data_IF_185338226522
#
_entry.id   IF_185338226522
#
_cell.length_a   1.000
_cell.length_b   1.000
_cell.length_c   1.000
_cell.angle_alpha   90.00
_cell.angle_beta   90.00
_cell.angle_gamma   90.00
#
_symmetry.space_group_name_H-M   'P 1'
#
loop_
_entity.id
_entity.type
_entity.pdbx_description
1 polymer ?
#
# COMPACT_ATOMS: atom_id res chain seq x y z
N UNK A 1 -13.89 -29.36 24.25
CA UNK A 1 -14.24 -28.28 23.51
C UNK A 1 -13.23 -27.93 22.67
N UNK A 2 -13.04 -27.12 21.59
CA UNK A 2 -12.02 -26.92 20.68
C UNK A 2 -12.55 -25.41 20.95
N UNK A 3 -11.44 -24.66 21.01
CA UNK A 3 -11.28 -23.17 21.61
C UNK A 3 -11.54 -22.52 20.49
N UNK A 4 -13.07 -21.86 20.41
CA UNK A 4 -13.52 -20.93 19.69
C UNK A 4 -12.96 -19.13 19.60
N UNK A 5 -12.31 -18.85 18.57
CA UNK A 5 -11.96 -17.62 18.60
C UNK A 5 -12.85 -16.45 17.94
N UNK A 6 -12.55 -15.41 18.40
CA UNK A 6 -13.43 -14.39 17.63
C UNK A 6 -12.56 -14.23 15.94
N UNK A 7 -13.33 -12.77 15.24
CA UNK A 7 -12.47 -12.59 14.11
C UNK A 7 -11.43 -11.64 14.70
N UNK A 8 -10.94 -10.98 15.36
CA UNK A 8 -10.58 -10.34 16.21
C UNK A 8 -9.43 -10.93 16.33
N UNK A 9 -9.49 -11.88 17.21
CA UNK A 9 -8.61 -13.08 17.90
C UNK A 9 -7.92 -13.46 16.88
N UNK A 10 -8.44 -13.86 15.14
CA UNK A 10 -7.84 -14.67 14.21
C UNK A 10 -6.96 -13.70 13.39
N UNK A 11 -7.60 -12.34 13.39
CA UNK A 11 -6.52 -11.16 13.00
C UNK A 11 -5.54 -10.58 14.03
N UNK A 12 -5.07 -10.86 14.99
CA UNK A 12 -4.32 -10.68 15.90
C UNK A 12 -3.18 -11.99 16.08
N UNK A 13 -3.58 -13.41 15.64
CA UNK A 13 -2.93 -14.22 15.12
C UNK A 13 -2.29 -14.64 14.13
N UNK A 14 -3.06 -13.88 12.97
CA UNK A 14 -2.24 -13.71 12.16
C UNK A 14 -0.83 -12.32 11.90
N UNK A 15 -0.67 -11.29 13.15
CA UNK A 15 -0.45 -10.82 13.11
C UNK A 15 1.01 -11.45 13.81
N UNK A 16 0.59 -12.40 14.92
CA UNK A 16 1.43 -13.07 15.79
C UNK A 16 2.51 -14.21 14.49
N UNK A 17 1.44 -14.64 13.77
CA UNK A 17 2.74 -15.27 12.58
C UNK A 17 3.50 -14.74 11.71
N UNK A 18 2.58 -13.40 11.68
CA UNK A 18 3.74 -12.70 10.99
C UNK A 18 4.96 -11.92 11.40
N UNK A 19 4.95 -11.70 13.12
CA UNK A 19 5.82 -11.84 13.94
C UNK A 19 7.56 -12.77 14.04
N UNK A 20 7.03 -13.88 13.35
CA UNK A 20 7.72 -14.82 13.23
C UNK A 20 8.83 -15.33 11.94
N UNK A 21 8.07 -14.15 10.67
CA UNK A 21 8.82 -14.15 9.76
C UNK A 21 10.34 -13.30 9.81
N UNK A 22 11.08 -14.14 9.40
CA UNK A 22 12.78 -13.54 9.49
C UNK A 22 12.96 -12.94 7.63
N UNK A 23 12.39 -13.12 6.66
CA UNK A 23 12.59 -12.25 5.85
C UNK A 23 11.45 -10.97 5.27
N UNK A 24 11.73 -10.04 4.38
CA UNK A 24 10.59 -9.25 4.05
C UNK A 24 10.65 -9.04 2.65
N UNK A 25 8.84 -8.99 2.34
CA UNK A 25 8.11 -8.27 3.33
C UNK A 25 7.26 -9.36 4.20
N UNK A 26 7.45 -9.31 5.36
CA UNK A 26 6.89 -9.74 6.69
C UNK A 26 5.08 -9.93 6.14
N UNK A 27 4.88 -11.62 6.28
CA UNK A 27 3.58 -11.63 6.07
C UNK A 27 2.94 -13.04 7.08
N UNK A 28 2.09 -12.64 7.46
CA UNK A 28 1.33 -13.76 8.52
C UNK A 28 -0.19 -14.35 7.70
N UNK A 29 -0.51 -15.88 8.44
CA UNK A 29 -2.10 -15.99 7.49
C UNK A 29 -2.42 -17.06 8.47
N UNK A 30 -3.45 -16.86 8.73
CA UNK A 30 -4.27 -17.65 9.47
C UNK A 30 -5.85 -18.27 8.74
N UNK A 31 -5.84 -19.49 8.55
CA UNK A 31 -7.33 -20.04 7.62
C UNK A 31 -8.34 -20.94 8.75
N UNK A 32 -9.15 -20.33 8.88
CA UNK A 32 -10.29 -20.73 10.23
C UNK A 32 -11.73 -21.05 9.40
N UNK A 33 -11.95 -21.77 10.25
CA UNK A 33 -13.83 -22.21 9.88
C UNK A 33 -14.32 -22.09 11.11
N UNK A 34 -15.43 -21.75 11.28
CA UNK A 34 -16.47 -21.57 12.61
C UNK A 34 -16.37 -21.15 14.24
N UNK A 35 -15.11 -20.41 13.65
CA UNK A 35 -14.14 -19.81 15.24
C UNK A 35 -13.01 -20.60 15.46
N UNK A 36 -12.40 -22.13 14.59
CA UNK A 36 -11.33 -22.88 14.48
C UNK A 36 -10.39 -22.46 13.49
N UNK A 37 -9.04 -22.66 14.14
CA UNK A 37 -7.99 -22.42 13.70
C UNK A 37 -7.68 -23.55 12.89
N UNK A 38 -8.12 -23.87 11.20
CA UNK A 38 -7.79 -24.74 10.84
C UNK A 38 -5.94 -24.82 10.67
N UNK A 39 -5.51 -23.97 9.92
CA UNK A 39 -4.42 -23.53 9.59
C UNK A 39 -3.30 -22.52 9.65
N UNK A 40 -2.36 -22.54 9.96
CA UNK A 40 -1.32 -20.70 10.23
C UNK A 40 -0.39 -21.33 8.90
N UNK A 41 -0.33 -20.00 8.72
CA UNK A 41 1.24 -20.13 7.95
C UNK A 41 2.24 -18.13 8.15
N UNK A 42 3.50 -18.52 8.09
CA UNK A 42 4.45 -17.56 7.90
C UNK A 42 5.09 -17.05 6.75
N UNK A 43 5.52 -16.16 5.71
CA UNK A 43 6.79 -15.86 5.29
C UNK A 43 7.77 -16.35 5.77
N UNK A 44 8.12 -17.85 4.65
CA UNK A 44 9.78 -18.51 5.12
C UNK A 44 9.91 -19.36 6.19
N UNK A 45 8.74 -20.02 6.30
CA UNK A 45 8.42 -20.83 6.96
C UNK A 45 8.49 -22.09 6.37
N UNK A 46 8.40 -22.58 4.86
CA UNK A 46 8.65 -22.94 4.01
C UNK A 46 9.53 -22.35 2.74
N UNK A 47 10.75 -22.84 2.48
CA UNK A 47 11.35 -22.10 1.23
C UNK A 47 10.94 -22.00 0.05
N UNK A 48 11.13 -20.53 -0.47
CA UNK A 48 10.27 -19.81 -1.68
C UNK A 48 8.80 -20.13 -1.35
N UNK A 49 8.24 -20.25 -0.50
CA UNK A 49 6.13 -20.35 -0.88
C UNK A 49 5.71 -19.33 0.25
N UNK A 50 4.85 -18.15 -0.42
CA UNK A 50 3.92 -17.46 0.14
C UNK A 50 3.29 -17.97 1.58
N UNK A 51 2.80 -16.99 2.83
CA UNK A 51 2.62 -17.68 3.73
C UNK A 51 0.65 -17.81 3.21
N UNK A 52 0.44 -17.49 2.46
CA UNK A 52 -0.83 -18.28 2.24
C UNK A 52 -1.14 -19.67 1.57
N UNK A 53 0.00 -19.75 0.64
CA UNK A 53 0.30 -21.06 0.05
C UNK A 53 0.73 -21.75 1.33
N UNK A 54 1.56 -21.56 1.97
CA UNK A 54 1.78 -22.42 3.20
C UNK A 54 0.65 -22.82 4.20
N UNK A 55 -0.28 -21.97 4.63
CA UNK A 55 -1.41 -22.14 5.06
C UNK A 55 -2.54 -23.34 4.81
N UNK A 56 -2.80 -22.64 3.22
CA UNK A 56 -3.48 -23.41 2.49
C UNK A 56 -3.14 -25.14 2.11
N UNK A 57 -2.12 -25.22 1.66
CA UNK A 57 -1.30 -26.41 1.06
C UNK A 57 -1.43 -27.67 2.56
N UNK A 58 -0.88 -27.05 3.92
CA UNK A 58 -1.55 -28.07 4.94
C UNK A 58 -2.92 -28.88 5.18
N UNK A 59 -3.79 -28.02 4.63
CA UNK A 59 -5.56 -28.55 4.34
C UNK A 59 -5.83 -29.44 3.65
N UNK A 60 -6.57 -30.09 3.71
CA UNK A 60 -7.32 -30.96 2.53
C UNK A 60 -8.15 -30.13 2.18
N UNK A 61 -7.94 -30.33 0.71
CA UNK A 61 -9.11 -29.29 -0.49
C UNK A 61 -10.42 -28.91 0.22
N UNK A 62 -11.03 -29.98 0.90
CA UNK A 62 -12.55 -30.36 1.69
C UNK A 62 -12.59 -29.41 2.90
N UNK A 63 -11.78 -29.39 3.06
CA UNK A 63 -11.27 -28.45 4.77
C UNK A 63 -10.98 -26.85 4.16
N UNK A 64 -10.35 -26.64 3.31
CA UNK A 64 -10.90 -24.62 2.79
C UNK A 64 -12.03 -24.75 2.39
N UNK A 65 -12.63 -25.53 1.83
CA UNK A 65 -14.44 -25.07 1.42
C UNK A 65 -14.72 -24.11 2.14
N UNK A 66 -15.41 -22.60 1.71
CA UNK A 66 -16.23 -22.13 3.18
C UNK A 66 -15.43 -21.51 4.37
N UNK A 67 -14.32 -21.66 4.05
CA UNK A 67 -13.70 -20.88 5.19
C UNK A 67 -12.90 -19.84 5.27
N UNK A 68 -12.11 -18.96 6.37
CA UNK A 68 -12.03 -17.84 6.33
C UNK A 68 -10.58 -17.23 5.84
N UNK A 69 -10.27 -16.85 5.44
CA UNK A 69 -8.54 -16.39 5.24
C UNK A 69 -8.33 -14.91 6.40
N UNK A 70 -7.27 -15.31 7.44
CA UNK A 70 -7.39 -14.01 7.39
C UNK A 70 -5.30 -13.35 7.08
N UNK A 71 -4.96 -12.69 6.42
CA UNK A 71 -3.61 -12.29 5.81
C UNK A 71 -3.41 -11.11 6.07
N UNK A 72 -1.78 -10.86 6.55
CA UNK A 72 -1.92 -9.23 6.82
C UNK A 72 -1.33 -8.27 5.84
N UNK A 73 -1.13 -9.14 4.51
CA UNK A 73 -0.62 -8.00 3.45
C UNK A 73 -1.59 -8.96 2.78
N UNK A 74 -1.71 -7.90 1.13
CA UNK A 74 -2.28 -8.12 0.07
C UNK A 74 -2.04 -9.38 -0.71
N UNK A 75 -3.32 -10.91 -0.95
CA UNK A 75 -2.26 -11.63 -1.55
C UNK A 75 -2.13 -11.18 -3.07
N UNK A 76 -1.31 -11.77 -3.47
CA UNK A 76 -0.66 -11.29 -4.66
C UNK A 76 -1.27 -11.67 -5.88
N UNK A 77 -1.17 -11.56 -6.86
CA UNK A 77 -2.42 -11.59 -8.11
C UNK A 77 -1.14 -12.41 -9.39
N UNK A 78 -0.34 -11.84 -9.77
CA UNK A 78 1.04 -12.69 -10.33
C UNK A 78 1.89 -13.15 -9.99
N UNK A 79 1.97 -14.30 -10.82
CA UNK A 79 3.30 -15.28 -10.30
C UNK A 79 4.58 -14.62 -10.54
N UNK A 80 5.47 -14.60 -8.98
CA UNK A 80 7.03 -14.42 -9.32
C UNK A 80 7.30 -15.27 -9.41
N UNK A 81 9.06 -15.35 -9.95
CA UNK A 81 9.61 -16.51 -10.93
C UNK A 81 10.11 -18.09 -9.79
N UNK A 82 9.49 -17.25 -8.68
CA UNK A 82 10.03 -18.73 -7.24
C UNK A 82 8.64 -19.16 -7.26
N UNK A 83 7.46 -18.96 -7.81
CA UNK A 83 5.84 -19.23 -7.48
C UNK A 83 6.02 -20.48 -8.50
N UNK A 84 5.53 -21.61 -8.03
CA UNK A 84 5.59 -23.06 -8.76
C UNK A 84 4.11 -23.72 -9.69
N UNK A 85 3.19 -22.58 -9.58
CA UNK A 85 1.64 -22.94 -9.92
C UNK A 85 0.44 -21.70 -10.16
N UNK A 86 0.65 -20.95 -9.17
CA UNK A 86 -0.74 -19.95 -9.08
C UNK A 86 -0.74 -18.87 -8.41
N UNK A 87 -1.42 -17.78 -8.67
CA UNK A 87 -0.84 -16.53 -7.49
C UNK A 87 -1.55 -17.04 -6.18
N UNK A 88 -1.46 -16.09 -4.88
CA UNK A 88 -1.85 -16.26 -3.91
C UNK A 88 -3.89 -16.09 -4.15
N UNK A 89 -3.81 -14.95 -4.75
CA UNK A 89 -5.07 -15.13 -4.90
C UNK A 89 -5.94 -16.24 -5.38
N UNK A 90 -5.39 -16.24 -7.05
CA UNK A 90 -5.94 -17.64 -7.67
C UNK A 90 -6.17 -18.99 -6.68
N UNK A 91 -4.93 -19.15 -5.91
CA UNK A 91 -4.73 -20.20 -4.87
C UNK A 91 -6.42 -20.56 -3.70
N UNK A 92 -6.66 -19.29 -3.48
CA UNK A 92 -7.73 -19.23 -2.34
C UNK A 92 -8.92 -19.50 -3.28
N UNK A 93 -9.09 -18.54 -4.49
CA UNK A 93 -10.56 -18.73 -5.14
C UNK A 93 -10.43 -20.25 -5.48
N UNK A 94 -9.15 -20.93 -6.17
CA UNK A 94 -9.61 -22.30 -6.56
C UNK A 94 -9.76 -22.80 -5.13
N UNK A 95 -9.76 -22.74 -4.16
CA UNK A 95 -9.37 -23.50 -3.03
C UNK A 95 -11.21 -23.03 -1.81
N UNK A 96 -12.01 -22.64 -2.59
CA UNK A 96 -13.30 -22.23 -2.17
C UNK A 96 -13.42 -21.75 -1.11
N UNK A 97 -12.73 -20.76 -0.60
CA UNK A 97 -12.52 -19.55 0.50
C UNK A 97 -13.47 -18.91 0.45
N UNK A 98 -14.68 -18.57 1.29
CA UNK A 98 -15.80 -17.69 1.54
C UNK A 98 -15.53 -16.27 1.44
N UNK A 99 -14.74 -16.33 2.68
CA UNK A 99 -13.85 -14.49 3.48
C UNK A 99 -12.62 -14.59 3.43
N UNK A 100 -12.24 -13.11 2.85
CA UNK A 100 -10.92 -13.16 3.46
C UNK A 100 -10.86 -11.44 3.91
N UNK A 101 -9.77 -11.71 5.32
CA UNK A 101 -9.38 -10.50 5.65
C UNK A 101 -8.47 -9.94 5.23
N UNK A 102 -7.69 -8.64 5.38
CA UNK A 102 -6.59 -8.89 4.80
C UNK A 102 -5.84 -7.24 5.94
N UNK A 103 -5.27 -7.74 6.45
CA UNK A 103 -4.00 -6.76 7.35
C UNK A 103 -4.09 -4.91 6.54
N UNK A 104 -2.76 -5.12 5.66
CA UNK A 104 -2.21 -3.85 4.51
C UNK A 104 -2.47 -4.47 3.08
N UNK A 105 -2.74 -3.43 2.41
CA UNK A 105 -2.44 -3.49 0.98
C UNK A 105 -1.19 -3.17 0.18
N UNK A 106 -0.66 -4.11 -0.22
CA UNK A 106 0.18 -4.04 -0.67
C UNK A 106 0.70 -2.40 -1.55
N UNK A 107 2.01 -2.11 -0.63
CA UNK A 107 2.11 -0.73 -1.47
C UNK A 107 2.86 -1.09 -2.90
N UNK A 108 3.29 -2.22 -3.60
CA UNK A 108 3.76 -2.18 -4.55
C UNK A 108 2.65 -1.93 -6.31
N UNK A 109 3.24 -0.94 -7.05
CA UNK A 109 1.52 -0.01 -7.69
C UNK A 109 1.52 -1.38 -8.42
N UNK A 110 2.32 -2.83 -8.64
CA UNK A 110 2.45 -3.80 -9.58
C UNK A 110 1.51 -4.89 -9.49
N UNK A 111 1.07 -4.60 -8.06
CA UNK A 111 0.64 -5.21 -6.92
C UNK A 111 -0.98 -5.00 -6.47
N UNK A 112 -0.87 -3.36 -5.96
CA UNK A 112 -1.81 -2.43 -5.27
C UNK A 112 -3.35 -2.78 -5.62
N UNK A 113 -4.11 -3.14 -4.89
CA UNK A 113 -5.38 -3.79 -4.78
C UNK A 113 -5.91 -4.16 -6.00
N UNK A 114 -5.17 -5.39 -6.62
CA UNK A 114 -4.99 -6.22 -7.48
C UNK A 114 -5.86 -7.73 -7.02
N UNK A 115 -4.99 -7.77 -6.10
CA UNK A 115 -5.36 -9.19 -4.83
C UNK A 115 -7.07 -8.58 -4.73
N UNK A 116 -7.15 -7.46 -3.79
CA UNK A 116 -8.59 -7.41 -3.46
C UNK A 116 -9.65 -7.47 -4.33
N UNK A 117 -9.43 -7.25 -5.52
CA UNK A 117 -10.32 -6.53 -6.91
C UNK A 117 -10.46 -8.26 -7.16
N UNK A 118 -9.25 -8.78 -7.57
CA UNK A 118 -9.97 -10.20 -7.98
C UNK A 118 -10.23 -10.94 -6.85
N UNK A 119 -10.27 -10.38 -5.41
CA UNK A 119 -11.45 -11.61 -5.17
C UNK A 119 -12.77 -11.15 -4.71
N UNK A 120 -12.84 -10.28 -4.99
CA UNK A 120 -14.34 -9.46 -4.91
C UNK A 120 -14.85 -10.12 -6.07
N UNK A 121 -14.28 -9.86 -7.27
CA UNK A 121 -14.79 -10.21 -8.71
C UNK A 121 -15.50 -11.90 -8.72
N UNK A 122 -14.55 -12.16 -8.16
CA UNK A 122 -14.74 -13.65 -8.23
C UNK A 122 -15.63 -14.15 -7.06
N UNK A 123 -16.88 -13.44 -6.02
CA UNK A 123 -17.38 -13.64 -5.18
C UNK A 123 -16.98 -14.11 -3.61
N UNK A 124 -15.68 -13.64 -3.37
CA UNK A 124 -15.27 -13.69 -1.73
C UNK A 124 -15.37 -12.46 -1.65
N UNK A 125 -15.97 -12.86 -0.07
CA UNK A 125 -16.19 -11.27 0.76
C UNK A 125 -15.08 -10.74 1.31
N UNK A 126 -14.78 -9.38 0.69
CA UNK A 126 -13.52 -9.32 1.39
C UNK A 126 -13.29 -8.06 2.54
N UNK A 127 -12.67 -7.64 3.65
CA UNK A 127 -12.81 -7.20 4.71
C UNK A 127 -11.50 -6.65 4.95
N UNK A 128 -10.96 -5.41 6.06
CA UNK A 128 -10.11 -5.38 6.57
C UNK A 128 -10.06 -5.59 7.87
N UNK A 129 -8.61 -5.84 8.58
CA UNK A 129 -8.10 -5.58 9.64
C UNK A 129 -8.61 -5.00 10.42
N UNK A 130 -8.84 -4.78 12.46
CA UNK A 130 -9.18 -3.52 12.32
C UNK A 130 -7.88 -2.86 12.60
N UNK A 131 -8.30 -1.28 12.38
CA UNK A 131 -7.32 -0.43 12.18
C UNK A 131 -6.07 -0.29 13.54
N UNK A 132 -6.15 -0.69 14.37
CA UNK A 132 -5.18 -0.67 15.60
C UNK A 132 -3.61 -1.97 14.86
N UNK A 133 -4.94 -2.96 14.56
CA UNK A 133 -3.91 -4.01 13.72
C UNK A 133 -3.59 -3.58 12.61
N UNK A 134 -3.74 -3.00 12.04
CA UNK A 134 -3.41 -2.63 10.04
C UNK A 134 -1.71 -1.55 10.26
N UNK A 135 -2.19 -0.75 11.73
CA UNK A 135 -1.43 0.21 11.71
C UNK A 135 0.07 -0.60 12.95
N UNK A 136 0.33 -1.84 12.99
CA UNK A 136 0.76 -2.53 13.73
C UNK A 136 1.31 -3.21 12.12
N UNK A 137 0.91 -4.14 11.56
CA UNK A 137 0.93 -4.64 10.39
C UNK A 137 1.68 -4.08 9.66
N UNK A 138 1.44 -2.87 9.10
CA UNK A 138 2.17 -1.82 8.26
C UNK A 138 3.65 -1.37 8.67
N UNK A 139 3.92 -1.16 9.94
CA UNK A 139 5.58 -0.49 10.33
C UNK A 139 6.67 -1.69 10.21
N UNK A 140 5.85 -3.36 10.98
CA UNK A 140 6.79 -4.29 10.90
C UNK A 140 7.15 -4.99 9.12
N UNK A 141 6.34 -4.83 8.29
CA UNK A 141 5.99 -5.67 7.07
C UNK A 141 7.00 -5.70 6.42
N UNK A 142 7.86 -4.36 6.25
CA UNK A 142 8.95 -3.77 5.24
C UNK A 142 9.78 -3.79 5.88
N UNK A 143 10.99 -4.22 4.63
CA UNK A 143 12.49 -3.24 5.18
C UNK A 143 13.05 -2.45 5.55
N UNK A 144 12.24 -1.50 4.29
CA UNK A 144 12.20 -0.33 4.67
C UNK A 144 10.93 0.52 5.27
N UNK A 145 10.53 0.52 6.22
CA UNK A 145 9.19 1.10 6.39
C UNK A 145 9.15 2.13 6.82
N UNK A 146 8.92 3.02 5.50
CA UNK A 146 8.88 4.41 5.28
C UNK A 146 7.56 5.10 4.55
N UNK A 147 6.58 4.24 5.03
CA UNK A 147 5.43 4.44 4.69
C UNK A 147 5.03 6.38 4.49
N UNK A 148 5.23 6.60 5.38
CA UNK A 148 5.18 8.20 5.47
C UNK A 148 6.68 9.09 5.33
N UNK A 149 7.51 8.61 4.22
CA UNK A 149 8.63 8.71 3.86
C UNK A 149 8.96 8.47 2.39
N UNK A 150 9.65 8.91 1.64
CA UNK A 150 10.03 9.08 0.17
C UNK A 150 11.77 9.66 0.08
N UNK A 151 12.60 9.11 -0.65
CA UNK A 151 14.04 9.49 -1.04
C UNK A 151 14.18 10.11 -2.29
N UNK A 152 14.57 11.51 -2.87
CA UNK A 152 15.47 11.74 -3.93
C UNK A 152 14.07 11.57 -5.45
N UNK A 153 14.13 10.71 -6.34
CA UNK A 153 12.60 10.60 -7.26
C UNK A 153 12.36 9.30 -7.36
N UNK A 154 11.01 9.48 -7.69
CA UNK A 154 10.68 8.07 -7.93
C UNK A 154 9.05 8.05 -7.89
N UNK A 155 8.72 7.11 -7.63
CA UNK A 155 7.02 6.63 -8.64
C UNK A 155 6.47 6.25 -6.78
N UNK A 156 5.51 6.10 -6.41
CA UNK A 156 4.42 5.61 -5.53
C UNK A 156 3.13 5.77 -5.36
N UNK A 157 2.60 4.44 -5.00
CA UNK A 157 0.89 4.72 -4.67
C UNK A 157 0.54 4.52 -3.55
N UNK A 158 0.12 5.11 -3.27
CA UNK A 158 -0.88 5.61 -1.82
C UNK A 158 -1.84 5.90 -1.61
N UNK A 159 -2.53 4.98 -0.57
CA UNK A 159 -3.88 5.50 -0.20
C UNK A 159 -4.43 7.09 0.32
N UNK A 160 -5.54 7.36 -0.32
CA UNK A 160 -5.77 8.73 -0.18
C UNK A 160 -7.34 8.56 0.75
N UNK A 161 -8.07 7.97 1.33
CA UNK A 161 -9.11 7.73 2.08
C UNK A 161 -9.17 8.28 3.41
N UNK A 162 -10.15 9.05 4.15
CA UNK A 162 -10.49 9.60 5.04
C UNK A 162 -9.54 11.03 5.19
N UNK A 163 -8.64 10.79 6.38
CA UNK A 163 -8.09 12.21 6.24
C UNK A 163 -6.60 12.33 5.14
N UNK A 164 -6.81 11.37 4.66
CA UNK A 164 -5.79 11.32 3.68
C UNK A 164 -4.39 10.78 4.18
N UNK A 165 -2.38 11.20 3.75
CA UNK A 165 -1.69 10.83 3.96
C UNK A 165 -0.88 12.10 3.95
N UNK A 166 0.20 12.10 4.71
CA UNK A 166 1.32 12.89 4.51
C UNK A 166 2.51 11.86 4.61
N UNK A 167 3.83 12.54 4.15
CA UNK A 167 4.81 12.11 3.24
C UNK A 167 5.87 13.14 3.30
N UNK A 168 6.77 12.58 4.11
CA UNK A 168 8.24 12.83 3.86
C UNK A 168 9.09 13.09 2.87
N UNK A 169 9.36 14.11 2.22
CA UNK A 169 9.91 14.16 0.79
C UNK A 169 11.69 13.87 1.25
N UNK A 170 12.38 13.66 0.93
CA UNK A 170 14.28 13.38 1.73
C UNK A 170 15.07 13.95 -0.05
N UNK A 171 15.72 14.58 0.17
CA UNK A 171 16.19 14.67 -0.62
C UNK A 171 17.54 13.59 -1.17
N UNK A 172 18.10 12.83 -0.66
CA UNK A 172 19.07 12.01 -1.06
C UNK A 172 19.09 11.19 -0.08
N UNK A 173 19.45 9.77 0.37
CA UNK A 173 20.07 8.88 1.05
C UNK A 173 21.14 9.45 2.09
N UNK A 174 22.18 10.59 1.75
CA UNK A 174 23.21 11.10 2.28
C UNK A 174 23.20 12.58 2.76
N UNK A 175 21.70 13.23 2.37
CA UNK A 175 21.02 14.33 2.46
C UNK A 175 19.75 14.66 3.29
N UNK A 176 20.02 14.85 4.60
CA UNK A 176 18.70 14.84 5.37
C UNK A 176 17.84 15.72 5.13
N UNK A 177 18.08 16.76 4.31
CA UNK A 177 17.07 18.01 4.26
C UNK A 177 15.54 17.03 3.89
N UNK A 178 14.58 17.62 4.17
CA UNK A 178 13.47 17.69 3.76
C UNK A 178 12.24 18.11 3.77
N UNK A 179 11.23 17.88 2.64
CA UNK A 179 10.23 18.65 2.47
C UNK A 179 9.00 17.67 2.85
N UNK A 180 7.97 18.02 3.45
CA UNK A 180 6.61 17.75 3.54
C UNK A 180 5.35 17.77 2.56
N UNK A 181 4.97 16.55 2.18
CA UNK A 181 3.83 16.94 1.36
C UNK A 181 2.37 16.11 2.14
N UNK A 182 1.32 16.71 1.72
CA UNK A 182 -0.09 15.71 2.02
C UNK A 182 -0.79 15.90 1.24
N UNK A 183 -1.54 14.46 1.13
CA UNK A 183 -2.62 14.31 0.43
C UNK A 183 -4.05 14.20 1.12
N UNK A 184 -5.21 14.65 0.29
CA UNK A 184 -6.05 14.55 1.05
C UNK A 184 -7.01 14.50 -0.41
N UNK A 185 -8.64 14.25 -0.21
CA UNK A 185 -9.48 13.39 -0.60
C UNK A 185 -10.50 14.51 -0.44
N UNK A 186 -10.97 15.07 -1.22
CA UNK A 186 -12.14 15.80 -1.75
C UNK A 186 -13.14 14.93 -2.56
N UNK A 187 -13.64 13.37 -1.77
CA UNK A 187 -14.72 12.33 -2.41
C UNK A 187 -14.01 12.14 -3.74
N UNK A 188 -13.80 11.04 -3.82
CA UNK A 188 -13.29 10.23 -5.20
C UNK A 188 -14.54 10.82 -6.38
N UNK A 189 -15.50 10.57 -5.98
CA UNK A 189 -16.16 11.27 -7.47
C UNK A 189 -16.30 12.12 -8.33
N UNK A 190 -15.33 12.90 -7.79
CA UNK A 190 -14.32 13.92 -8.20
C UNK A 190 -13.51 14.27 -9.20
N UNK A 191 -12.57 12.70 -9.25
CA UNK A 191 -11.82 12.95 -9.84
C UNK A 191 -10.64 13.85 -9.76
N UNK A 192 -10.36 14.20 -8.69
CA UNK A 192 -9.40 15.01 -8.45
C UNK A 192 -9.16 14.60 -7.05
N UNK A 193 -7.68 15.34 -6.56
CA UNK A 193 -6.56 14.83 -5.24
C UNK A 193 -5.99 16.22 -4.73
N UNK A 194 -6.15 17.05 -3.63
CA UNK A 194 -5.76 18.20 -2.86
C UNK A 194 -4.32 17.74 -2.19
N UNK A 195 -3.43 18.58 -2.80
CA UNK A 195 -2.19 18.68 -2.32
C UNK A 195 -1.66 19.21 -2.08
N UNK A 196 -0.80 19.47 -0.94
CA UNK A 196 -0.87 20.29 0.34
C UNK A 196 0.62 20.21 0.57
N UNK A 197 1.29 21.43 1.14
CA UNK A 197 2.45 20.84 1.94
C UNK A 197 2.68 22.02 3.63
N UNK A 198 2.79 21.74 4.84
CA UNK A 198 2.37 22.06 6.10
C UNK A 198 2.89 23.20 6.39
N UNK A 199 4.04 24.01 5.66
CA UNK A 199 4.42 25.29 5.42
C UNK A 199 4.68 25.90 4.16
N UNK A 200 4.17 25.26 3.32
CA UNK A 200 4.86 25.03 1.81
C UNK A 200 4.14 26.31 0.81
N UNK A 201 4.87 26.78 -0.13
CA UNK A 201 4.21 27.13 -1.41
C UNK A 201 4.01 25.87 -2.29
N UNK A 202 2.36 25.52 -2.39
CA UNK A 202 2.52 24.38 -4.02
C UNK A 202 1.98 25.53 -5.25
N UNK A 203 2.61 25.11 -6.31
CA UNK A 203 2.24 25.81 -7.20
C UNK A 203 1.98 24.69 -8.77
N UNK A 204 0.85 24.93 -9.77
CA UNK A 204 0.53 24.16 -10.46
C UNK A 204 1.80 24.67 -11.81
N UNK A 205 2.01 23.40 -12.53
CA UNK A 205 3.19 23.86 -13.23
C UNK A 205 2.56 23.49 -14.93
N UNK A 206 1.81 24.88 -14.69
CA UNK A 206 0.87 24.88 -16.12
C UNK A 206 1.41 24.68 -17.42
N UNK A 207 1.00 23.49 -17.95
CA UNK A 207 1.60 23.32 -19.73
C UNK A 207 3.08 22.49 -19.63
N UNK A 208 3.24 21.93 -18.41
CA UNK A 208 4.28 21.53 -18.25
C UNK A 208 3.40 19.57 -18.20
N UNK A 209 3.82 18.57 -19.01
CA UNK A 209 3.57 17.10 -19.04
C UNK A 209 4.46 16.04 -18.44
N UNK A 210 5.98 16.45 -18.30
CA UNK A 210 7.03 15.79 -17.87
C UNK A 210 8.00 16.60 -17.36
N UNK A 211 8.70 16.18 -16.00
CA UNK A 211 9.53 16.64 -15.54
C UNK A 211 10.28 17.82 -16.09
N UNK A 212 10.65 17.21 -16.94
CA UNK A 212 11.16 17.28 -18.29
C UNK A 212 10.89 19.15 -18.61
N UNK A 213 10.26 19.01 -18.63
CA UNK A 213 9.43 20.54 -19.44
C UNK A 213 9.91 21.30 -18.70
N UNK A 214 10.24 21.00 -17.22
CA UNK A 214 10.59 22.04 -16.30
C UNK A 214 11.90 22.18 -16.51
N UNK A 215 12.50 23.71 -16.87
CA UNK A 215 13.75 23.91 -17.07
C UNK A 215 13.82 24.56 -15.71
N UNK A 216 13.27 25.33 -14.98
CA UNK A 216 13.50 26.44 -14.00
C UNK A 216 12.26 26.44 -13.38
N UNK A 217 12.61 25.74 -11.83
CA UNK A 217 10.90 25.71 -10.91
C UNK A 217 10.75 27.25 -10.72
N UNK A 218 11.26 28.02 -10.27
CA UNK A 218 11.12 28.89 -9.88
C UNK A 218 10.53 29.94 -10.48
N UNK A 219 10.14 29.74 -12.06
CA UNK A 219 9.72 30.57 -12.83
C UNK A 219 7.91 30.63 -12.45
N UNK A 220 7.66 29.72 -11.72
CA UNK A 220 6.04 29.45 -11.04
C UNK A 220 5.70 30.44 -9.61
N UNK A 221 5.48 31.60 -10.17
CA UNK A 221 5.66 32.81 -9.03
C UNK A 221 4.40 32.54 -8.43
N UNK A 222 3.10 31.72 -8.62
CA UNK A 222 1.60 32.24 -7.95
C UNK A 222 1.51 30.99 -6.95
N UNK A 223 1.90 30.52 -5.76
CA UNK A 223 1.87 30.18 -4.71
C UNK A 223 0.76 29.90 -4.17
N UNK A 224 -0.34 28.76 -3.51
CA UNK A 224 -0.89 28.64 -3.23
C UNK A 224 -0.97 27.67 -1.49
N UNK A 225 -1.72 27.59 -0.48
CA UNK A 225 -1.63 26.55 0.42
C UNK A 225 -1.63 24.97 -0.25
N UNK A 226 -2.79 24.88 -1.24
CA UNK A 226 -2.93 23.69 -1.91
C UNK A 226 -2.91 23.66 -3.39
N UNK A 227 -2.44 22.31 -3.73
CA UNK A 227 -3.04 22.51 -5.43
C UNK A 227 -4.24 21.34 -5.48
N UNK A 228 -5.22 21.60 -6.05
CA UNK A 228 -6.35 21.00 -6.37
C UNK A 228 -5.52 19.56 -8.14
N UNK A 229 -5.08 18.59 -7.65
CA UNK A 229 -4.63 17.89 -9.23
C UNK A 229 -5.49 16.94 -9.76
N UNK A 230 -5.36 16.60 -10.77
CA UNK A 230 -5.88 15.60 -11.49
C UNK A 230 -5.12 14.96 -12.43
N UNK A 231 -5.31 13.95 -13.06
CA UNK A 231 -4.19 12.89 -13.96
C UNK A 231 -3.68 13.63 -14.59
N UNK A 232 -2.59 13.07 -14.93
CA UNK A 232 -1.05 14.07 -15.05
C UNK A 232 -0.58 15.55 -15.16
N UNK A 233 -1.40 15.87 -14.32
CA UNK A 233 -1.09 17.36 -13.33
C UNK A 233 0.79 16.99 -13.03
N UNK A 234 1.35 18.21 -13.10
CA UNK A 234 2.67 18.64 -12.51
C UNK A 234 2.00 19.77 -11.28
N UNK A 235 2.85 19.26 -10.10
CA UNK A 235 2.92 20.27 -8.97
C UNK A 235 4.49 20.63 -8.64
N UNK A 236 4.38 21.74 -8.22
CA UNK A 236 5.86 22.11 -7.46
C UNK A 236 5.86 22.37 -6.33
N UNK A 237 6.16 21.71 -5.01
CA UNK A 237 6.69 22.18 -3.39
C UNK A 237 7.66 22.30 -3.49
N UNK A 238 7.54 23.66 -2.86
CA UNK A 238 8.78 24.65 -2.49
C UNK A 238 8.62 25.63 -1.32
N UNK A 239 8.57 24.92 0.19
CA UNK A 239 8.52 25.48 1.29
C UNK A 239 9.23 26.84 1.19
N UNK A 240 9.00 27.77 1.68
CA UNK A 240 9.78 29.69 2.17
C UNK A 240 11.13 29.07 2.86
N UNK A 241 12.55 29.13 2.39
CA UNK A 241 13.75 28.82 2.29
C UNK A 241 14.13 27.45 2.41
N UNK A 242 13.40 26.44 1.69
CA UNK A 242 14.01 25.51 1.34
C UNK A 242 14.56 25.50 0.20
N UNK A 243 15.61 25.43 0.26
CA UNK A 243 17.15 24.75 -0.75
C UNK A 243 17.18 23.86 -1.76
N UNK A 244 15.77 23.14 -1.70
CA UNK A 244 15.34 22.06 -2.93
C UNK A 244 13.76 22.17 -3.42
N UNK A 245 13.32 22.27 -4.19
CA UNK A 245 12.10 21.88 -4.47
C UNK A 245 12.21 20.62 -5.34
N UNK A 246 10.24 19.82 -4.69
CA UNK A 246 9.78 18.72 -5.21
C UNK A 246 9.19 18.93 -6.42
N UNK A 247 9.12 18.28 -7.61
CA UNK A 247 8.18 18.26 -8.35
C UNK A 247 7.40 16.88 -8.43
N UNK A 248 5.96 17.33 -8.22
CA UNK A 248 5.06 15.89 -8.09
C UNK A 248 4.30 16.12 -9.18
N UNK A 249 4.23 14.66 -9.79
CA UNK A 249 2.83 14.69 -11.07
C UNK A 249 2.05 13.41 -10.35
N UNK A 250 0.67 13.30 -10.47
CA UNK A 250 -0.02 12.93 -10.55
C UNK A 250 -0.53 11.67 -11.80
N UNK A 251 0.19 10.48 -11.52
CA UNK A 251 -0.07 9.64 -12.65
C UNK A 251 -1.24 9.25 -13.34
N UNK A 252 -1.76 8.14 -11.88
CA UNK A 252 -3.44 8.08 -11.91
C UNK A 252 -4.01 8.49 -10.78
N UNK A 253 -5.16 8.14 -10.84
CA UNK A 253 -6.34 9.05 -9.50
C UNK A 253 -7.26 7.51 -9.72
N UNK A 254 -7.27 6.70 -8.59
CA UNK A 254 -8.44 5.39 -8.44
C UNK A 254 -9.73 5.83 -7.16
N UNK A 255 -10.23 4.96 -6.77
CA UNK A 255 -11.59 4.98 -6.42
C UNK A 255 -11.14 5.42 -4.63
N UNK A 256 -9.65 4.69 -4.54
CA UNK A 256 -9.15 5.03 -2.68
C UNK A 256 -7.87 5.52 -2.56
N UNK A 257 -7.20 5.71 -3.52
CA UNK A 257 -5.75 5.91 -3.39
C UNK A 257 -5.24 6.68 -4.85
N UNK A 258 -3.85 6.97 -5.00
CA UNK A 258 -3.38 7.53 -5.91
C UNK A 258 -2.28 7.41 -6.58
N UNK A 259 -1.85 6.98 -7.85
CA UNK A 259 -0.20 6.59 -8.48
C UNK A 259 0.36 8.20 -8.46
N UNK A 260 1.49 8.31 -7.81
CA UNK A 260 2.07 9.94 -8.33
C UNK A 260 3.80 9.72 -8.28
N UNK A 261 4.15 10.10 -9.32
CA UNK A 261 5.76 10.43 -9.18
C UNK A 261 6.34 11.50 -9.06
N UNK A 262 7.25 11.80 -8.61
CA UNK A 262 8.20 12.67 -7.59
C UNK A 262 9.48 12.96 -7.85
N UNK A 263 9.85 14.11 -7.67
CA UNK A 263 11.59 14.31 -8.33
C UNK A 263 12.08 15.58 -7.40
N UNK A 264 13.22 15.25 -6.77
CA UNK A 264 13.81 16.33 -6.01
C UNK A 264 15.13 17.28 -7.44
N UNK A 265 14.93 18.65 -6.84
CA UNK A 265 15.76 19.49 -7.55
C UNK A 265 16.24 20.54 -6.62
N UNK A 266 17.32 20.92 -6.38
CA UNK A 266 18.17 22.21 -5.83
C UNK A 266 17.52 23.45 -6.38
N UNK A 267 17.17 23.90 -5.55
CA UNK A 267 16.55 25.04 -6.11
C UNK A 267 17.94 26.07 -5.50
N UNK A 268 18.59 26.58 -6.29
CA UNK A 268 19.82 27.82 -5.88
C UNK A 268 20.56 28.09 -6.96
#
# INVERSE_FOLDING_TARGET
>A
MTKKYSKSDLMRIAVEEHLKCTEYPKVGVVVAKDGEILSTGFRGEVPKKHAERVALEKLATTDRVGATVFTTLEPCVALQADQATESCADLIIASGVSEVFIGVLDPNGTIYSQGFRTLLENNISVKFFDRKLRYAVEQETFEYGMIDKVIGGGKRRVPVVGSGIDIKVQFSETDQRTIDISWRTLQPSHGCVDLSSSNGAVTIASGATRFNDISDPDVFRFPSHFARMRKDMIAIVQPRGATFCVLIKLIDLFQNDILFQWEVRNVR
#
